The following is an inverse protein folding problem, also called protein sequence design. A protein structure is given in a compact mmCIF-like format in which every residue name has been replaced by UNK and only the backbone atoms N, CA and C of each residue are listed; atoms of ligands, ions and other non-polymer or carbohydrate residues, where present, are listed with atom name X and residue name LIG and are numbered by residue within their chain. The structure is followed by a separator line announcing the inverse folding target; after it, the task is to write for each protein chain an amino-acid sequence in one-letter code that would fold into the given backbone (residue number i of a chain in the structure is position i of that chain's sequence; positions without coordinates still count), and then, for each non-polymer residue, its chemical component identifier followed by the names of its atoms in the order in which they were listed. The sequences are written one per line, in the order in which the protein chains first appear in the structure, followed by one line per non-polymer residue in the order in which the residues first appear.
data_IF_808826733062
#
_entry.id   IF_808826733062
#
_cell.length_a   1.000
_cell.length_b   1.000
_cell.length_c   1.000
_cell.angle_alpha   90.00
_cell.angle_beta   90.00
_cell.angle_gamma   90.00
#
_symmetry.space_group_name_H-M   'P 1'
#
loop_
_entity.id
_entity.type
_entity.pdbx_description
1 polymer ?
#
# COMPACT_ATOMS: atom_id res chain seq x y z
N UNK A 1 17.25 6.68 3.80
CA UNK A 1 16.75 7.73 2.48
C UNK A 1 16.24 6.94 1.49
N UNK A 2 14.58 7.35 1.11
CA UNK A 2 14.09 6.25 0.18
C UNK A 2 14.49 5.40 -1.44
N UNK A 3 14.43 4.35 -1.47
CA UNK A 3 15.25 3.16 -2.27
C UNK A 3 14.61 3.81 -3.53
N UNK A 4 15.20 4.01 -4.47
CA UNK A 4 14.90 4.06 -5.95
C UNK A 4 13.50 3.53 -6.45
N UNK A 5 13.43 1.87 -5.94
CA UNK A 5 12.65 1.03 -6.44
C UNK A 5 10.78 1.55 -5.50
N UNK A 6 11.12 2.00 -4.06
CA UNK A 6 10.16 2.20 -3.45
C UNK A 6 9.85 3.81 -4.33
N UNK A 7 10.76 4.83 -4.39
CA UNK A 7 10.31 6.15 -5.30
C UNK A 7 9.60 5.94 -6.19
N UNK A 8 10.01 4.42 -7.38
CA UNK A 8 9.60 4.24 -8.42
C UNK A 8 7.64 3.91 -8.67
N UNK A 9 7.95 2.67 -7.37
CA UNK A 9 6.28 2.65 -6.92
C UNK A 9 5.22 3.97 -6.65
N UNK A 10 5.69 4.89 -5.54
CA UNK A 10 4.87 5.55 -5.02
C UNK A 10 4.63 6.60 -6.48
N UNK A 11 5.71 6.70 -7.17
CA UNK A 11 5.27 8.00 -8.67
C UNK A 11 4.46 7.16 -9.33
N UNK A 12 4.17 6.09 -9.49
CA UNK A 12 2.98 5.32 -10.18
C UNK A 12 1.81 5.31 -9.26
N UNK A 13 1.42 5.57 -8.44
CA UNK A 13 0.54 6.00 -7.92
C UNK A 13 -0.30 7.77 -7.48
N UNK A 14 0.84 8.46 -7.55
CA UNK A 14 1.20 9.96 -7.69
C UNK A 14 0.84 10.40 -9.18
N UNK A 15 0.99 9.71 -10.32
CA UNK A 15 0.49 10.07 -11.57
C UNK A 15 -1.05 9.01 -11.64
N UNK A 16 -1.64 8.23 -10.96
CA UNK A 16 -3.03 7.43 -11.18
C UNK A 16 -2.41 6.07 -12.15
N UNK A 17 -1.09 5.33 -12.50
CA UNK A 17 -0.40 4.55 -13.21
C UNK A 17 -0.68 3.26 -12.50
N UNK A 18 -1.61 2.92 -11.70
CA UNK A 18 -1.87 1.76 -10.77
C UNK A 18 -2.43 0.80 -11.49
N UNK A 19 -2.15 -0.69 -11.85
CA UNK A 19 -2.84 -1.65 -12.48
C UNK A 19 -3.97 -2.17 -11.41
N UNK A 20 -4.93 -1.58 -11.45
CA UNK A 20 -6.48 -2.20 -10.72
C UNK A 20 -6.43 -3.27 -11.11
N UNK A 21 -7.08 -3.97 -10.34
CA UNK A 21 -8.05 -5.12 -11.12
C UNK A 21 -9.31 -4.83 -12.21
N UNK A 22 -9.83 -3.60 -12.48
CA UNK A 22 -10.63 -3.75 -13.21
C UNK A 22 -9.91 -3.34 -14.99
N UNK A 23 -8.93 -2.45 -14.55
CA UNK A 23 -8.09 -2.74 -15.42
C UNK A 23 -7.17 -4.25 -16.24
N UNK A 24 -7.21 -4.85 -15.37
CA UNK A 24 -6.29 -6.03 -15.34
C UNK A 24 -7.91 -7.03 -16.16
N UNK A 25 -9.27 -6.93 -15.75
CA UNK A 25 -9.89 -7.64 -16.66
C UNK A 25 -10.26 -7.00 -17.48
N UNK A 26 -10.14 -5.49 -17.94
CA UNK A 26 -10.35 -5.46 -19.43
C UNK A 26 -9.12 -5.97 -20.19
N UNK A 27 -7.94 -6.12 -19.91
CA UNK A 27 -6.85 -6.53 -20.64
C UNK A 27 -7.19 -8.48 -20.94
N UNK A 28 -7.88 -9.28 -19.92
CA UNK A 28 -8.25 -10.77 -19.64
C UNK A 28 -7.06 -10.99 -18.92
N UNK A 29 -6.65 -10.55 -17.83
CA UNK A 29 -5.80 -10.94 -16.80
C UNK A 29 -6.17 -11.19 -15.72
N UNK A 30 -7.64 -10.78 -15.83
CA UNK A 30 -8.69 -11.49 -14.64
C UNK A 30 -9.86 -11.62 -14.82
N UNK A 31 -10.54 -12.26 -14.04
CA UNK A 31 -11.74 -12.69 -13.79
C UNK A 31 -12.87 -11.73 -13.63
N UNK A 32 -12.63 -11.19 -12.74
CA UNK A 32 -13.40 -10.66 -11.61
C UNK A 32 -12.52 -9.22 -11.20
N UNK A 33 -13.63 -7.59 -10.69
CA UNK A 33 -12.84 -6.57 -10.35
C UNK A 33 -13.03 -6.30 -9.07
N UNK A 34 -13.32 -7.76 -8.38
CA UNK A 34 -12.90 -7.80 -6.59
C UNK A 34 -11.56 -8.23 -6.75
N UNK A 35 -11.12 -7.59 -5.00
CA UNK A 35 -9.67 -7.44 -4.55
C UNK A 35 -9.13 -9.22 -4.79
N UNK A 36 -7.84 -9.40 -5.35
CA UNK A 36 -7.45 -10.53 -4.78
C UNK A 36 -7.39 -11.07 -3.20
N UNK A 37 -7.31 -10.11 -2.71
CA UNK A 37 -6.94 -10.38 -0.89
C UNK A 37 -7.64 -10.61 -0.18
N UNK A 38 -8.97 -10.06 0.07
CA UNK A 38 -9.99 -10.00 1.02
C UNK A 38 -11.10 -10.91 0.23
N UNK A 39 -10.90 -10.77 -1.41
CA UNK A 39 -12.53 -11.22 -2.23
C UNK A 39 -13.74 -10.39 -1.55
N UNK A 40 -13.96 -9.21 -0.83
CA UNK A 40 -15.43 -8.78 -0.58
C UNK A 40 -15.59 -7.79 -1.44
N UNK A 41 -14.60 -7.22 -1.81
CA UNK A 41 -14.84 -5.33 -2.30
C UNK A 41 -13.77 -5.30 -3.37
N UNK A 42 -14.78 -4.65 -4.58
CA UNK A 42 -14.35 -3.56 -5.60
C UNK A 42 -12.68 -2.92 -5.37
N UNK A 43 -11.72 -3.48 -6.51
CA UNK A 43 -10.29 -2.81 -6.42
C UNK A 43 -10.46 -1.32 -6.96
N UNK A 44 -10.54 -0.31 -6.30
CA UNK A 44 -10.11 0.71 -6.34
C UNK A 44 -9.16 1.24 -5.78
N UNK A 45 -8.71 2.18 -6.21
CA UNK A 45 -7.17 2.90 -5.47
C UNK A 45 -7.01 2.88 -4.22
N UNK A 46 -8.31 3.30 -3.47
CA UNK A 46 -8.14 3.47 -1.87
C UNK A 46 -8.07 2.08 -1.46
N UNK A 47 -8.41 1.40 -2.16
CA UNK A 47 -8.80 -0.33 -1.82
C UNK A 47 -7.43 -0.92 -2.54
N UNK A 48 -6.74 -0.45 -3.01
CA UNK A 48 -5.71 -1.32 -3.39
C UNK A 48 -4.22 -0.36 -2.61
N UNK A 49 -4.58 0.68 -1.75
CA UNK A 49 -3.18 1.05 -1.23
C UNK A 49 -3.52 0.47 0.16
N UNK A 50 -4.62 0.93 0.86
CA UNK A 50 -4.84 0.74 2.49
C UNK A 50 -6.33 0.29 2.62
N UNK A 51 -7.42 0.80 1.72
CA UNK A 51 -8.50 0.30 2.34
C UNK A 51 -8.55 -1.74 2.24
N UNK A 52 -8.31 -2.41 1.61
CA UNK A 52 -7.96 -3.85 2.11
C UNK A 52 -7.47 -4.07 3.24
N UNK A 53 -8.58 -4.70 4.61
CA UNK A 53 -8.36 -5.30 5.39
C UNK A 53 -6.98 -5.38 5.72
N UNK A 54 -6.41 -6.55 4.63
CA UNK A 54 -5.35 -7.08 4.57
C UNK A 54 -3.93 -6.52 4.39
N UNK A 55 -4.12 -5.81 3.88
CA UNK A 55 -2.66 -4.86 3.55
C UNK A 55 -3.15 -3.29 4.56
N UNK A 56 -4.45 -3.08 4.98
CA UNK A 56 -4.13 -1.91 6.73
C UNK A 56 -3.73 -2.74 7.84
N UNK A 57 -3.84 -4.19 7.92
CA UNK A 57 -2.72 -4.94 9.27
C UNK A 57 -1.44 -4.82 9.24
N UNK A 58 -1.05 -4.63 7.68
CA UNK A 58 0.54 -4.27 7.81
C UNK A 58 0.70 -2.97 7.68
N UNK A 59 -0.06 -1.68 7.49
CA UNK A 59 0.03 -0.54 7.50
C UNK A 59 0.15 -0.36 8.97
N UNK A 60 -0.96 -0.82 9.86
CA UNK A 60 -1.13 -0.69 11.12
C UNK A 60 0.42 -0.98 11.97
N UNK A 61 1.08 -2.10 11.76
CA UNK A 61 2.10 -2.99 12.53
C UNK A 61 3.02 -2.21 11.73
N UNK A 62 3.50 -1.99 10.62
CA UNK A 62 4.78 -0.94 10.22
C UNK A 62 4.61 0.32 10.90
N UNK A 63 3.30 1.29 10.95
CA UNK A 63 3.24 2.32 11.86
C UNK A 63 2.94 2.61 13.39
N UNK A 64 2.62 1.38 13.78
CA UNK A 64 2.44 1.09 15.22
C UNK A 64 4.34 0.68 16.43
N UNK A 65 4.80 0.34 14.78
CA UNK A 65 6.20 0.57 15.27
C UNK A 65 7.30 1.77 15.25
N UNK A 66 7.16 2.89 14.18
CA UNK A 66 8.07 3.46 13.63
C UNK A 66 7.32 5.28 15.14
N UNK A 67 5.75 4.89 15.18
CA UNK A 67 4.96 5.76 14.91
C UNK A 67 3.84 5.78 16.65
N UNK A 68 4.55 4.84 17.44
CA UNK A 68 3.59 4.44 18.53
C UNK A 68 2.80 5.63 19.17
N UNK A 69 2.64 7.02 19.41
CA UNK A 69 1.94 7.73 19.75
C UNK A 69 1.10 8.49 18.44
N UNK A 70 1.04 8.16 17.62
CA UNK A 70 0.31 8.78 16.57
C UNK A 70 -0.94 7.40 15.93
N UNK A 71 -1.93 8.18 15.79
CA UNK A 71 -2.56 7.19 14.78
C UNK A 71 -3.43 7.86 13.90
N UNK A 72 -2.94 6.82 12.45
CA UNK A 72 -3.32 6.76 11.26
C UNK A 72 -4.79 5.98 10.29
N UNK A 73 -5.59 7.14 10.49
CA UNK A 73 -6.96 6.41 9.71
C UNK A 73 -6.59 6.26 8.40
N UNK A 74 -7.37 5.51 7.44
CA UNK A 74 -7.10 4.94 5.91
C UNK A 74 -7.27 6.31 5.09
N UNK A 75 -8.01 7.30 5.43
CA UNK A 75 -8.21 8.81 4.55
C UNK A 75 -6.83 9.34 4.59
N UNK A 76 -6.46 9.13 5.81
CA UNK A 76 -5.16 9.96 6.52
C UNK A 76 -4.10 9.48 5.56
N UNK A 77 -3.75 8.04 5.02
CA UNK A 77 -2.68 7.40 4.95
C UNK A 77 -3.17 7.12 3.47
N UNK A 78 -4.22 7.50 2.78
CA UNK A 78 -4.51 7.75 1.56
C UNK A 78 -4.38 9.25 0.64
N UNK A 79 -4.54 9.75 2.07
CA UNK A 79 -4.05 11.36 1.76
C UNK A 79 -2.39 11.57 1.29
N UNK A 80 -1.75 10.63 1.76
CA UNK A 80 -0.28 11.04 2.27
C UNK A 80 0.01 10.24 0.97
N UNK A 81 -0.65 9.26 0.83
CA UNK A 81 0.19 8.68 -0.71
C UNK A 81 -0.37 9.53 -1.97
N UNK A 82 -1.28 9.87 -2.01
CA UNK A 82 -2.39 10.63 -3.13
C UNK A 82 -1.44 11.75 -3.33
N UNK A 83 -1.21 12.59 -2.25
CA UNK A 83 -0.67 14.44 -2.63
C UNK A 83 0.20 14.21 -1.93
N UNK A 84 1.04 13.44 -1.43
CA UNK A 84 1.99 14.08 -0.54
C UNK A 84 2.16 14.86 0.79
N UNK A 85 0.95 15.26 1.28
CA UNK A 85 0.21 15.77 2.24
C UNK A 85 0.41 15.64 3.58
N UNK A 86 0.72 15.58 4.68
CA UNK A 86 0.75 14.80 5.98
C UNK A 86 0.33 15.94 7.16
N UNK A 87 -0.13 15.42 8.57
CA UNK A 87 -0.56 16.17 9.25
C UNK A 87 0.44 17.07 9.74
N UNK A 88 0.13 18.08 10.70
CA UNK A 88 1.28 19.22 11.23
C UNK A 88 1.58 18.90 12.44
N UNK A 89 1.03 17.31 12.81
CA UNK A 89 1.58 16.85 14.33
C UNK A 89 2.67 15.66 13.46
N UNK A 90 3.16 15.61 12.49
CA UNK A 90 4.60 15.25 12.20
C UNK A 90 5.51 15.84 11.71
N UNK A 91 6.50 15.88 12.72
CA UNK A 91 7.66 16.70 12.91
C UNK A 91 8.82 16.04 12.38
N UNK A 92 8.81 14.68 11.96
CA UNK A 92 9.87 14.25 10.98
C UNK A 92 9.42 13.89 9.91
N UNK A 93 8.62 14.58 8.41
CA UNK A 93 7.74 14.26 7.40
C UNK A 93 8.90 13.27 6.46
N UNK A 94 10.26 13.62 6.68
CA UNK A 94 11.24 12.83 6.05
C UNK A 94 11.46 11.24 6.09
N UNK A 95 11.05 11.15 7.82
CA UNK A 95 11.19 9.30 8.25
C UNK A 95 9.53 9.02 7.36
N UNK A 96 8.90 9.84 8.07
CA UNK A 96 7.19 8.99 7.24
C UNK A 96 7.13 8.78 6.33
N UNK A 97 7.44 9.43 4.74
CA UNK A 97 7.74 9.37 3.89
C UNK A 97 8.61 7.76 3.46
N UNK A 98 9.83 8.21 4.32
CA UNK A 98 10.42 6.58 3.97
C UNK A 98 9.81 5.24 4.31
N UNK A 99 9.34 5.55 5.29
CA UNK A 99 8.64 4.26 6.15
C UNK A 99 7.34 3.80 5.45
N UNK A 100 6.22 4.64 4.65
CA UNK A 100 5.31 4.88 3.79
C UNK A 100 5.69 4.17 2.71
N UNK A 101 6.64 4.77 2.11
CA UNK A 101 7.40 4.49 0.76
C UNK A 101 7.79 3.06 0.26
N UNK A 102 8.72 2.72 1.83
CA UNK A 102 9.02 0.96 2.29
C UNK A 102 7.68 -0.05 1.90
N UNK A 103 7.08 0.27 2.72
CA UNK A 103 6.14 -0.59 3.22
C UNK A 103 5.11 -0.58 2.22
N UNK A 104 5.00 0.81 1.32
CA UNK A 104 4.43 0.88 0.11
C UNK A 104 4.93 -0.46 -1.07
N UNK A 105 5.59 -0.37 -0.90
CA UNK A 105 6.87 -0.99 -1.98
C UNK A 105 6.31 -2.22 -1.32
N UNK A 106 6.77 -2.77 -0.28
CA UNK A 106 6.15 -4.55 0.19
C UNK A 106 5.06 -4.91 -0.22
N UNK A 107 3.84 -4.03 0.60
CA UNK A 107 2.59 -4.16 -0.17
C UNK A 107 2.34 -4.78 -1.31
N UNK A 108 3.05 -3.56 -2.30
CA UNK A 108 3.07 -4.26 -4.10
C UNK A 108 3.95 -5.28 -4.25
N UNK A 109 4.89 -5.26 -3.95
CA UNK A 109 5.52 -6.33 -3.92
C UNK A 109 4.53 -7.84 -3.83
N UNK A 110 4.11 -8.13 -2.56
CA UNK A 110 3.30 -8.96 -2.05
C UNK A 110 2.10 -9.13 -2.74
N UNK A 111 1.24 -8.36 -3.09
CA UNK A 111 0.20 -8.32 -3.94
C UNK A 111 0.68 -8.52 -5.37
N UNK A 112 1.43 -8.67 -6.12
CA UNK A 112 1.71 -8.74 -7.19
C UNK A 112 1.96 -10.08 -7.24
N UNK A 113 2.94 -10.45 -6.22
CA UNK A 113 2.86 -12.24 -6.35
C UNK A 113 1.69 -12.75 -5.78
N UNK A 114 1.33 -12.61 -4.87
CA UNK A 114 -0.03 -13.05 -4.95
C UNK A 114 -1.06 -13.21 -6.21
N UNK A 115 -1.53 -12.18 -6.84
CA UNK A 115 -2.36 -11.93 -7.99
C UNK A 115 -1.54 -12.58 -8.93
N UNK A 116 -0.30 -12.88 -8.99
CA UNK A 116 -0.46 -13.30 -10.64
C UNK A 116 0.77 -14.88 -10.35
N UNK A 117 1.05 -15.10 -9.48
CA UNK A 117 1.81 -16.68 -8.96
C UNK A 117 1.36 -17.10 -7.83
N UNK A 118 -0.50 -17.19 -7.46
CA UNK A 118 -1.24 -17.54 -6.19
C UNK A 118 0.13 -17.45 -4.89
N UNK A 119 1.48 -16.63 -4.65
CA UNK A 119 1.88 -16.88 -3.73
C UNK A 119 1.06 -16.32 -2.68
N UNK A 120 1.42 -16.72 -1.62
CA UNK A 120 0.35 -16.05 0.00
C UNK A 120 0.80 -14.94 0.06
N UNK A 121 -0.42 -13.94 0.71
CA UNK A 121 0.28 -12.74 0.89
C UNK A 121 0.87 -12.88 2.47
N UNK A 122 1.97 -12.90 3.08
CA UNK A 122 2.74 -13.38 4.18
C UNK A 122 2.54 -11.69 4.50
N UNK A 123 1.47 -11.56 5.40
CA UNK A 123 1.39 -10.17 6.53
C UNK A 123 2.57 -9.90 7.18
N UNK A 124 3.28 -11.11 8.16
CA UNK A 124 4.25 -10.80 9.19
C UNK A 124 5.62 -10.93 8.58
N UNK A 125 5.93 -11.25 7.15
CA UNK A 125 7.25 -11.05 6.27
C UNK A 125 7.05 -9.65 5.87
N UNK A 126 6.10 -9.37 5.24
CA UNK A 126 6.01 -7.78 4.64
C UNK A 126 6.17 -6.77 5.96
N UNK A 127 5.75 -7.26 6.89
CA UNK A 127 6.19 -6.18 8.19
C UNK A 127 7.40 -6.21 8.68
N UNK A 128 7.59 -7.45 8.69
CA UNK A 128 9.60 -7.58 9.00
C UNK A 128 10.45 -6.73 7.63
N UNK A 129 9.62 -6.63 6.48
CA UNK A 129 11.03 -6.18 5.54
C UNK A 129 10.69 -4.33 5.85
N UNK A 130 9.58 -4.10 6.06
CA UNK A 130 9.23 -2.43 6.02
C UNK A 130 9.93 -2.07 7.34
N UNK A 131 9.83 -2.54 8.39
CA UNK A 131 10.53 -2.27 9.84
C UNK A 131 12.44 -2.53 9.33
#
# INVERSE_FOLDING_TARGET
PMTPEARTIWYKILVGKVPLRHFLRQIGRSTSSLCHLCTTSFEDTLHFLVGCPTKNDVWTSVLGYFFPHLHFSIDCLYTIMTTLTWPSTIWNPSHLLVVIGTTLRCIWIGHWQSSIHDIPFQRQHLVKRAI
#
